data_IF_888834032921
#
_entry.id   IF_888834032921
#
_cell.length_a   1.000
_cell.length_b   1.000
_cell.length_c   1.000
_cell.angle_alpha   90.00
_cell.angle_beta   90.00
_cell.angle_gamma   90.00
#
_symmetry.space_group_name_H-M   'P 1'
#
loop_
_entity.id
_entity.type
_entity.pdbx_description
1 polymer ?
#
# COMPACT_ATOMS: atom_id res chain seq x y z
N UNK A 1 4.09 26.26 2.98
CA UNK A 1 3.75 25.21 2.36
C UNK A 1 3.99 24.70 1.34
N UNK A 2 4.81 25.54 0.28
CA UNK A 2 5.68 24.78 -1.37
C UNK A 2 6.13 23.69 -1.01
N UNK A 3 7.15 23.72 -0.16
CA UNK A 3 8.12 22.68 0.71
C UNK A 3 7.43 21.44 0.99
N UNK A 4 6.19 21.80 1.97
CA UNK A 4 5.24 20.92 2.32
C UNK A 4 4.91 19.75 1.24
N UNK A 5 4.05 20.42 -0.33
CA UNK A 5 3.35 19.86 -1.12
C UNK A 5 4.48 19.06 -1.73
N UNK A 6 5.26 19.48 -1.50
CA UNK A 6 7.28 19.14 -3.00
C UNK A 6 7.22 17.48 -1.83
N UNK A 7 7.20 18.00 -0.52
CA UNK A 7 8.20 16.50 0.22
C UNK A 7 6.66 15.53 0.04
N UNK A 8 5.21 16.19 0.23
CA UNK A 8 4.63 15.13 0.30
C UNK A 8 4.37 14.45 -0.76
N UNK A 9 4.00 14.76 -1.95
CA UNK A 9 4.25 14.87 -3.24
C UNK A 9 5.61 13.73 -3.29
N UNK A 10 6.32 14.08 -3.28
CA UNK A 10 7.90 12.89 -3.54
C UNK A 10 7.31 11.98 -2.55
N UNK A 11 7.42 11.96 -1.06
CA UNK A 11 6.94 10.68 -0.22
C UNK A 11 5.74 10.08 -0.57
N UNK A 12 4.76 10.38 -1.66
CA UNK A 12 3.30 9.98 -2.18
C UNK A 12 3.89 8.83 -2.97
N UNK A 13 4.55 9.36 -4.24
CA UNK A 13 5.41 8.71 -5.20
C UNK A 13 6.45 7.50 -4.77
N UNK A 14 7.17 7.99 -3.86
CA UNK A 14 7.99 7.25 -3.47
C UNK A 14 7.52 5.81 -2.55
N UNK A 15 6.65 5.68 -1.65
CA UNK A 15 5.57 4.96 -1.44
C UNK A 15 4.80 4.16 -2.15
N UNK A 16 4.28 4.79 -3.18
CA UNK A 16 3.39 3.70 -4.20
C UNK A 16 4.76 2.96 -5.21
N UNK A 17 5.56 3.28 -5.30
CA UNK A 17 6.76 3.23 -6.43
C UNK A 17 7.27 1.76 -5.64
N UNK A 18 7.59 2.00 -4.14
CA UNK A 18 7.96 0.42 -2.75
C UNK A 18 6.99 0.27 -3.05
N UNK A 19 5.29 -0.01 -3.06
CA UNK A 19 4.67 -0.90 -2.96
C UNK A 19 4.24 -1.65 -4.48
N UNK A 20 4.47 -0.94 -5.81
CA UNK A 20 4.67 -1.68 -6.52
C UNK A 20 5.60 -2.35 -7.21
N UNK A 21 6.99 -2.37 -6.53
CA UNK A 21 8.07 -2.63 -6.56
C UNK A 21 8.29 -4.38 -5.52
N UNK A 22 7.88 -4.49 -4.38
CA UNK A 22 7.72 -5.17 -3.41
C UNK A 22 6.86 -6.08 -4.43
N UNK A 23 5.84 -5.43 -4.44
CA UNK A 23 4.44 -6.46 -5.19
C UNK A 23 5.18 -7.49 -6.07
N UNK A 24 5.53 -6.84 -7.13
CA UNK A 24 6.65 -7.29 -8.28
C UNK A 24 7.80 -8.14 -8.03
N UNK A 25 8.18 -7.48 -7.30
CA UNK A 25 10.16 -7.91 -7.45
C UNK A 25 9.50 -9.33 -6.38
N UNK A 26 9.17 -9.57 -5.50
CA UNK A 26 9.66 -10.62 -4.74
C UNK A 26 9.23 -11.55 -4.84
N UNK A 27 8.05 -11.55 -5.67
CA UNK A 27 7.74 -13.11 -6.32
C UNK A 27 8.50 -13.28 -7.39
N UNK A 28 8.71 -12.32 -8.49
CA UNK A 28 9.84 -12.69 -9.84
C UNK A 28 11.64 -13.14 -8.64
N UNK A 29 11.42 -12.30 -7.39
CA UNK A 29 12.99 -13.39 -7.22
C UNK A 29 12.72 -14.55 -6.74
N UNK A 30 11.75 -15.29 -5.92
CA UNK A 30 11.43 -16.14 -5.31
C UNK A 30 11.24 -17.19 -6.93
N UNK A 31 10.44 -16.91 -8.06
CA UNK A 31 10.09 -17.52 -8.87
C UNK A 31 11.55 -17.82 -9.85
N UNK A 32 12.30 -17.25 -9.75
CA UNK A 32 14.01 -17.15 -10.31
C UNK A 32 14.85 -18.15 -9.50
N UNK A 33 14.39 -17.87 -8.16
CA UNK A 33 15.62 -18.66 -7.59
C UNK A 33 15.15 -19.73 -6.96
N UNK A 34 14.15 -20.37 -7.12
CA UNK A 34 13.47 -21.93 -7.50
C UNK A 34 13.62 -22.87 -8.08
N UNK A 35 14.34 -22.15 -9.34
CA UNK A 35 14.57 -22.94 -10.76
C UNK A 35 13.94 -24.20 -11.21
N UNK A 36 12.59 -24.32 -10.87
CA UNK A 36 11.02 -25.23 -11.29
C UNK A 36 10.92 -24.16 -12.54
N UNK A 37 11.10 -25.11 -13.67
CA UNK A 37 10.63 -24.56 -15.35
C UNK A 37 9.23 -25.01 -15.64
N UNK A 38 8.82 -26.06 -14.90
CA UNK A 38 7.61 -26.49 -15.26
C UNK A 38 6.09 -26.07 -14.70
N UNK A 39 6.21 -24.70 -13.96
CA UNK A 39 5.23 -24.61 -13.47
C UNK A 39 5.68 -22.91 -13.17
N UNK A 40 6.10 -22.48 -13.88
CA UNK A 40 6.96 -21.33 -13.35
C UNK A 40 6.29 -19.80 -13.80
N UNK A 41 4.76 -19.67 -13.99
CA UNK A 41 3.50 -18.83 -14.22
C UNK A 41 2.35 -18.95 -13.48
N UNK A 42 2.42 -20.75 -13.24
CA UNK A 42 1.96 -20.56 -11.69
C UNK A 42 2.31 -20.45 -10.49
N UNK A 43 3.39 -20.70 -10.21
CA UNK A 43 4.46 -20.27 -9.27
C UNK A 43 4.96 -19.00 -8.71
N UNK A 44 4.62 -18.56 -10.03
CA UNK A 44 4.89 -16.56 -10.04
C UNK A 44 3.61 -16.10 -9.37
N UNK A 45 2.32 -16.61 -9.60
CA UNK A 45 0.85 -16.30 -9.29
C UNK A 45 0.59 -16.60 -7.73
N UNK A 46 1.46 -17.68 -7.63
CA UNK A 46 0.72 -18.24 -6.32
C UNK A 46 1.37 -17.25 -5.28
N UNK A 47 2.84 -16.79 -5.07
CA UNK A 47 3.70 -16.11 -4.84
C UNK A 47 3.28 -14.34 -4.72
N UNK A 48 3.25 -14.25 -6.14
CA UNK A 48 2.07 -12.73 -5.67
C UNK A 48 0.99 -12.51 -4.81
N UNK A 49 0.07 -13.90 -4.73
CA UNK A 49 -1.05 -14.24 -4.11
C UNK A 49 -0.98 -14.04 -2.34
N UNK A 50 0.38 -15.25 -2.28
CA UNK A 50 0.83 -15.24 -1.08
C UNK A 50 1.37 -13.77 -0.11
N UNK A 51 1.85 -13.06 -1.10
CA UNK A 51 2.44 -11.75 -0.24
C UNK A 51 1.86 -10.31 -0.91
N UNK A 52 0.22 -10.58 -1.10
CA UNK A 52 -0.91 -9.54 -1.57
C UNK A 52 -1.34 -9.20 -0.61
N UNK A 53 -1.08 -9.91 0.68
CA UNK A 53 -1.92 -9.35 2.37
C UNK A 53 -0.99 -8.68 2.64
N UNK A 54 0.80 -8.01 2.18
CA UNK A 54 1.41 -7.04 2.65
C UNK A 54 0.63 -5.95 1.98
N UNK A 55 -0.12 -5.58 1.03
CA UNK A 55 -0.81 -4.38 0.37
C UNK A 55 -1.36 -3.43 1.51
N UNK A 56 -2.20 -3.71 2.69
CA UNK A 56 -2.97 -3.07 3.14
C UNK A 56 -1.79 -2.61 4.18
N UNK A 57 -1.10 -3.31 4.48
CA UNK A 57 0.29 -3.03 5.45
C UNK A 57 1.02 -1.26 5.15
N UNK A 58 0.79 -1.34 3.54
CA UNK A 58 1.99 -0.81 2.83
C UNK A 58 1.38 0.68 2.54
N UNK A 59 -0.10 0.33 2.17
CA UNK A 59 -1.53 1.49 2.22
C UNK A 59 -1.08 2.63 3.38
N UNK A 60 -1.27 1.94 4.44
CA UNK A 60 -1.44 2.59 5.56
C UNK A 60 -0.08 3.89 5.76
N UNK A 61 0.47 4.25 5.59
CA UNK A 61 1.26 5.03 5.50
C UNK A 61 1.12 6.14 4.00
N UNK A 62 0.59 5.46 3.15
CA UNK A 62 0.58 6.30 1.99
C UNK A 62 -0.70 7.05 2.02
N UNK A 63 -1.82 6.96 2.15
CA UNK A 63 -3.21 7.44 2.52
C UNK A 63 -3.27 9.08 3.39
N UNK A 64 -1.92 8.97 4.87
CA UNK A 64 -1.63 10.22 5.43
C UNK A 64 -0.68 11.10 4.58
N UNK A 65 0.13 10.69 3.46
CA UNK A 65 1.08 11.26 3.34
C UNK A 65 0.15 12.17 1.88
N UNK A 66 -0.67 11.30 1.31
CA UNK A 66 -1.34 11.96 0.51
C UNK A 66 -2.78 12.89 0.30
N UNK A 67 -2.97 13.09 2.06
CA UNK A 67 -3.83 13.57 2.93
C UNK A 67 -2.60 14.90 2.99
N UNK A 68 -1.79 14.80 3.37
CA UNK A 68 -0.80 16.33 3.37
C UNK A 68 -0.47 16.89 2.47
N UNK A 69 -0.32 16.07 1.06
CA UNK A 69 -0.56 16.73 -0.16
C UNK A 69 -1.33 17.36 -0.72
N UNK A 70 -2.54 16.94 -0.31
CA UNK A 70 -3.89 17.75 -0.75
C UNK A 70 -4.23 18.75 0.30
N UNK A 71 -3.90 18.57 1.45
CA UNK A 71 -3.45 19.37 2.07
C UNK A 71 -2.81 21.04 2.05
N UNK A 72 -1.81 20.81 1.74
CA UNK A 72 -1.08 21.74 1.06
C UNK A 72 -1.06 22.26 -0.10
N UNK A 73 -1.97 21.45 -0.98
CA UNK A 73 -2.25 22.22 -2.23
C UNK A 73 -3.16 23.15 -2.00
N UNK A 74 -3.80 22.49 -0.87
CA UNK A 74 -5.92 23.99 -0.98
C UNK A 74 -5.10 25.22 -0.11
N UNK A 75 -3.53 24.80 0.78
CA UNK A 75 -2.79 26.24 1.31
C UNK A 75 -2.04 27.14 0.25
N UNK A 76 -1.85 26.72 -0.33
CA UNK A 76 -0.93 26.91 -1.85
C UNK A 76 -1.98 27.60 -2.90
N UNK A 77 -3.70 27.63 -2.46
CA UNK A 77 -4.52 27.98 -3.52
C UNK A 77 -4.93 27.03 -4.10
N UNK A 78 -4.57 25.89 -5.19
CA UNK A 78 -4.49 24.78 -6.30
C UNK A 78 -5.98 24.02 -6.05
N UNK A 79 -6.00 23.54 -4.80
CA UNK A 79 -7.49 23.07 -4.71
C UNK A 79 -8.57 23.73 -3.90
N UNK A 80 -9.34 23.38 -4.44
CA UNK A 80 -10.98 24.34 -3.86
C UNK A 80 -11.11 23.58 -2.34
N UNK A 81 -11.66 24.22 -1.67
CA UNK A 81 -11.72 23.70 -0.14
C UNK A 81 -13.14 22.25 -0.53
N UNK A 82 -14.10 22.63 -1.12
CA UNK A 82 -14.85 21.51 -1.28
C UNK A 82 -14.37 19.95 -1.68
N UNK A 83 -13.14 20.51 -2.96
CA UNK A 83 -12.27 19.03 -3.08
C UNK A 83 -11.61 18.43 -1.86
N UNK A 84 -11.23 19.44 -1.27
CA UNK A 84 -10.21 19.27 0.11
C UNK A 84 -10.78 18.35 1.10
N UNK A 85 -12.04 18.50 0.88
CA UNK A 85 -12.89 17.92 1.99
C UNK A 85 -12.92 16.58 1.46
N UNK A 86 -14.02 16.41 0.14
CA UNK A 86 -13.75 15.20 -0.28
C UNK A 86 -12.35 14.07 -0.34
N UNK A 87 -11.20 14.82 -0.59
CA UNK A 87 -10.40 14.17 -0.37
C UNK A 87 -9.89 13.40 0.74
N UNK A 88 -10.10 13.80 1.74
CA UNK A 88 -9.79 13.89 2.92
C UNK A 88 -10.94 12.86 3.81
N UNK A 89 -12.31 12.82 3.02
CA UNK A 89 -12.83 12.16 3.69
C UNK A 89 -12.97 10.69 3.04
N UNK A 90 -12.61 10.62 1.62
CA UNK A 90 -12.02 9.49 0.72
C UNK A 90 -10.81 9.01 1.06
N UNK A 91 -9.86 9.73 1.92
CA UNK A 91 -8.63 8.90 2.12
C UNK A 91 -8.44 8.45 3.56
N UNK A 92 -9.33 9.22 4.15
CA UNK A 92 -9.56 8.43 5.68
C UNK A 92 -10.09 7.18 5.66
N UNK A 93 -11.30 7.20 4.98
CA UNK A 93 -12.29 5.96 4.96
C UNK A 93 -11.11 4.69 4.02
N UNK A 94 -10.57 5.24 3.45
CA UNK A 94 -9.68 3.92 2.33
C UNK A 94 -8.98 3.48 4.09
N UNK A 95 -8.07 4.62 4.40
CA UNK A 95 -7.07 4.32 5.37
C UNK A 95 -7.97 3.11 6.61
N UNK A 96 -8.85 3.58 7.04
CA UNK A 96 -9.86 2.92 8.10
C UNK A 96 -9.71 1.58 7.22
N UNK A 97 -10.14 1.86 6.02
CA UNK A 97 -10.27 0.18 5.31
C UNK A 97 -9.25 -0.77 5.49
N UNK A 98 -7.96 -0.43 5.63
CA UNK A 98 -6.54 -0.75 5.00
C UNK A 98 -5.94 -0.88 6.32
N UNK A 99 -6.58 -0.31 7.43
CA UNK A 99 -6.55 -0.81 9.29
C UNK A 99 -7.04 -1.91 9.20
N UNK A 100 -8.48 -2.09 8.93
CA UNK A 100 -9.04 -3.12 9.28
C UNK A 100 -8.73 -4.87 8.70
N UNK A 101 -8.54 -4.46 7.33
CA UNK A 101 -7.48 -5.17 6.50
C UNK A 101 -6.61 -5.88 7.18
N UNK A 102 -5.43 -4.79 7.75
CA UNK A 102 -4.21 -5.62 8.02
C UNK A 102 -4.83 -6.27 9.74
N UNK A 103 -5.40 -5.71 9.97
CA UNK A 103 -6.02 -6.47 11.54
C UNK A 103 -6.57 -7.69 11.13
N UNK A 104 -7.65 -8.01 10.39
CA UNK A 104 -7.90 -9.29 9.87
C UNK A 104 -7.07 -10.10 9.70
N UNK A 105 -6.01 -9.51 8.77
CA UNK A 105 -4.72 -10.57 8.11
C UNK A 105 -4.11 -10.96 9.64
N UNK A 106 -3.74 -10.38 10.25
CA UNK A 106 -2.71 -10.42 11.41
C UNK A 106 -3.68 -11.34 12.84
N UNK A 107 -5.19 -11.60 12.62
CA UNK A 107 -5.62 -12.60 13.17
C UNK A 107 -5.55 -13.55 12.61
N UNK A 108 -6.10 -13.66 11.17
CA UNK A 108 -6.08 -14.98 10.39
C UNK A 108 -4.55 -15.73 10.33
N UNK A 109 -3.45 -14.86 10.16
CA UNK A 109 -2.13 -15.32 10.27
C UNK A 109 -1.51 -16.36 12.36
N UNK A 110 -2.08 -15.28 12.72
CA UNK A 110 -1.90 -16.35 14.47
C UNK A 110 -2.85 -17.05 14.36
N UNK A 111 -4.03 -17.38 13.98
CA UNK A 111 -5.34 -18.45 13.74
C UNK A 111 -4.66 -19.62 13.27
N UNK A 112 -4.09 -19.44 11.94
CA UNK A 112 -3.31 -20.18 11.38
C UNK A 112 -1.97 -21.26 12.28
N UNK A 113 -1.23 -19.70 12.75
CA UNK A 113 0.01 -20.34 13.92
C UNK A 113 -0.65 -21.37 15.18
N UNK A 114 -1.66 -20.61 15.33
CA UNK A 114 -2.16 -21.82 16.96
C UNK A 114 -2.89 -23.12 15.98
N UNK A 115 -3.14 -23.29 15.13
CA UNK A 115 -4.03 -24.25 14.42
C UNK A 115 -2.94 -25.55 14.09
N UNK A 116 -1.76 -25.00 13.46
CA UNK A 116 -0.52 -25.59 13.16
C UNK A 116 0.50 -26.13 14.16
N UNK A 117 -0.48 -25.77 15.46
CA UNK A 117 0.51 -26.49 16.37
C UNK A 117 0.01 -27.30 17.41
#
# INVERSE_FOLDING_TARGET
>A
MKTLYTLSKIATIALLAILVLINLSVPLLITFTTNDRSSSVEFFIDNFIEFLPLVPFLLLPLFPMAALKSYASFKLGNLPAAKLKKHIIVLSTAEIISFALAIIIIILINSNNAISL
#
